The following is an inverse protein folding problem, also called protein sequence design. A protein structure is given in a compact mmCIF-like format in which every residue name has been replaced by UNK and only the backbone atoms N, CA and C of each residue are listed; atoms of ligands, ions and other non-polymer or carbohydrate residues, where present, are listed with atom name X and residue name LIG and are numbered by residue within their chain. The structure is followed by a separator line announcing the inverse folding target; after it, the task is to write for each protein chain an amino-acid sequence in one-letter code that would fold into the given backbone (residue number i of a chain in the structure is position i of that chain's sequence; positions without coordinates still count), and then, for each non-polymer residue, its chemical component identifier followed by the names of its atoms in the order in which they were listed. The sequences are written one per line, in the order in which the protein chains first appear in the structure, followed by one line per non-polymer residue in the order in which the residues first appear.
data_IF_821215063169
#
_entry.id   IF_821215063169
#
_cell.length_a   1.000
_cell.length_b   1.000
_cell.length_c   1.000
_cell.angle_alpha   90.00
_cell.angle_beta   90.00
_cell.angle_gamma   90.00
#
_symmetry.space_group_name_H-M   'P 1'
#
loop_
_entity.id
_entity.type
_entity.pdbx_description
1 polymer ?
#
# COMPACT_ATOMS: atom_id res chain seq x y z
N UNK A 1 6.29 -5.15 -18.51
CA UNK A 1 4.88 -4.74 -17.98
C UNK A 1 3.69 -5.57 -18.40
N UNK A 2 3.17 -6.15 -18.00
CA UNK A 2 2.02 -6.46 -18.61
C UNK A 2 0.08 -5.66 -19.32
N UNK A 3 -0.04 -4.73 -18.26
CA UNK A 3 -0.92 -3.41 -18.50
C UNK A 3 -0.42 -2.44 -19.11
N UNK A 4 -1.15 -1.72 -20.29
CA UNK A 4 -1.28 -0.74 -21.33
C UNK A 4 -0.81 0.49 -20.19
N UNK A 5 0.01 1.59 -20.84
CA UNK A 5 -0.89 2.84 -20.59
C UNK A 5 -1.75 3.67 -20.89
N UNK A 6 -2.43 4.34 -20.15
CA UNK A 6 -3.65 5.08 -20.35
C UNK A 6 -3.95 5.47 -22.22
N UNK A 7 -2.34 5.61 -22.69
CA UNK A 7 -2.72 6.30 -24.18
C UNK A 7 -2.80 4.93 -24.77
N UNK A 8 -2.50 3.77 -24.13
CA UNK A 8 -2.80 2.94 -25.55
C UNK A 8 -4.19 2.00 -25.09
N UNK A 9 -4.74 2.55 -24.28
CA UNK A 9 -6.13 2.19 -23.89
C UNK A 9 -7.50 2.58 -24.62
N UNK A 10 -8.33 1.58 -25.17
CA UNK A 10 -9.42 2.03 -25.57
C UNK A 10 -9.99 2.94 -25.03
N UNK A 11 -11.06 3.73 -25.36
CA UNK A 11 -11.77 5.01 -24.73
C UNK A 11 -12.66 4.43 -23.36
N UNK A 12 -13.42 3.43 -23.39
CA UNK A 12 -13.80 2.43 -22.66
C UNK A 12 -12.97 2.23 -21.81
N UNK A 13 -11.52 1.66 -21.64
CA UNK A 13 -10.29 1.07 -20.74
C UNK A 13 -10.36 2.54 -20.26
N UNK A 14 -10.02 3.57 -20.98
CA UNK A 14 -9.68 4.52 -20.59
C UNK A 14 -10.49 5.31 -19.29
N UNK A 15 -11.89 5.79 -19.61
CA UNK A 15 -12.86 6.21 -19.03
C UNK A 15 -12.96 5.10 -17.62
N UNK A 16 -13.02 3.93 -17.65
CA UNK A 16 -12.86 2.44 -16.39
C UNK A 16 -11.55 2.97 -15.50
N UNK A 17 -10.17 3.53 -15.98
CA UNK A 17 -9.51 3.84 -15.00
C UNK A 17 -9.02 4.61 -14.53
N UNK A 18 -9.98 5.68 -15.39
CA UNK A 18 -9.76 7.32 -14.82
C UNK A 18 -10.93 7.16 -13.63
N UNK A 19 -12.34 6.35 -13.73
CA UNK A 19 -12.68 6.30 -12.53
C UNK A 19 -12.31 5.17 -11.10
N UNK A 20 -11.32 4.37 -11.81
CA UNK A 20 -10.48 3.40 -10.54
C UNK A 20 -9.98 4.48 -10.07
N UNK A 21 -9.08 5.68 -10.91
CA UNK A 21 -7.58 6.13 -9.68
C UNK A 21 -8.57 7.33 -8.76
N UNK A 22 -10.08 7.80 -9.42
CA UNK A 22 -10.67 8.49 -8.68
C UNK A 22 -10.86 8.02 -7.39
N UNK A 23 -11.46 7.01 -7.58
CA UNK A 23 -11.96 5.72 -6.53
C UNK A 23 -10.95 5.57 -5.47
N UNK A 24 -10.14 5.18 -5.81
CA UNK A 24 -8.50 4.94 -5.64
C UNK A 24 -8.09 6.09 -4.41
N UNK A 25 -8.00 7.29 -4.67
CA UNK A 25 -8.13 8.27 -4.33
C UNK A 25 -8.07 8.80 -3.06
N UNK A 26 -9.86 8.55 -3.33
CA UNK A 26 -10.72 8.59 -2.12
C UNK A 26 -10.53 7.64 -0.57
N UNK A 27 -10.68 5.87 -1.50
CA UNK A 27 -9.79 5.03 -0.69
C UNK A 27 -7.97 5.67 -0.47
N UNK A 28 -7.27 6.28 -0.99
CA UNK A 28 -5.99 6.59 -0.47
C UNK A 28 -6.21 7.42 1.20
N UNK A 29 -6.99 8.46 1.00
CA UNK A 29 -7.48 9.47 2.42
C UNK A 29 -8.01 8.21 3.45
N UNK A 30 -9.05 7.68 3.27
CA UNK A 30 -10.01 6.69 4.07
C UNK A 30 -8.56 5.70 4.89
N UNK A 31 -8.01 4.87 3.70
CA UNK A 31 -6.76 4.23 4.50
C UNK A 31 -5.71 4.57 5.27
N UNK A 32 -5.58 5.93 5.02
CA UNK A 32 -4.44 6.89 5.89
C UNK A 32 -5.26 7.08 6.86
N UNK A 33 -6.26 7.59 6.92
CA UNK A 33 -6.78 8.07 8.52
C UNK A 33 -6.75 7.01 8.90
N UNK A 34 -7.49 6.52 8.85
CA UNK A 34 -7.83 4.68 9.58
C UNK A 34 -6.35 3.96 10.10
N UNK A 35 -5.00 3.96 9.03
CA UNK A 35 -3.83 3.37 9.60
C UNK A 35 -2.96 4.17 10.50
N UNK A 36 -3.10 5.66 10.37
CA UNK A 36 -2.43 6.69 10.99
C UNK A 36 -2.66 7.70 11.96
N UNK A 37 -3.64 7.76 11.62
CA UNK A 37 -4.82 9.06 12.65
C UNK A 37 -5.30 8.45 13.43
N UNK A 38 -6.01 7.20 13.16
CA UNK A 38 -7.09 6.67 14.46
C UNK A 38 -6.17 5.58 14.82
N UNK A 39 -4.66 5.04 14.78
CA UNK A 39 -3.66 4.35 15.36
C UNK A 39 -3.33 5.58 16.08
N UNK A 40 -3.19 6.60 15.82
CA UNK A 40 -2.84 7.46 17.07
C UNK A 40 -3.69 7.97 17.90
N UNK A 41 -4.69 8.10 17.68
CA UNK A 41 -5.69 8.29 18.47
C UNK A 41 -6.40 7.35 19.34
N UNK A 42 -5.61 5.79 19.06
CA UNK A 42 -5.99 4.67 19.66
C UNK A 42 -4.67 4.51 20.97
N UNK A 43 -3.36 4.96 20.75
CA UNK A 43 -2.55 5.28 21.81
C UNK A 43 -2.81 6.30 22.69
N UNK A 44 -3.66 7.61 21.92
CA UNK A 44 -3.76 8.92 23.17
C UNK A 44 -4.54 8.71 24.13
N UNK A 45 -5.53 7.91 23.50
CA UNK A 45 -6.92 7.11 24.36
C UNK A 45 -6.62 6.04 25.44
N UNK A 46 -5.59 5.36 25.17
CA UNK A 46 -4.95 3.95 26.33
C UNK A 46 -3.61 4.54 27.27
N UNK A 47 -3.78 6.53 26.80
CA UNK A 47 -2.46 6.71 27.32
C UNK A 47 -1.38 6.00 27.09
N UNK A 48 -0.96 5.80 26.08
CA UNK A 48 0.20 4.94 26.02
C UNK A 48 0.67 6.33 25.04
N UNK A 49 2.55 6.14 24.57
CA UNK A 49 3.03 6.71 23.96
C UNK A 49 3.21 6.36 22.58
N UNK A 50 2.86 7.13 21.43
CA UNK A 50 2.76 6.24 20.09
C UNK A 50 4.35 6.26 19.57
N UNK A 51 4.36 5.00 19.23
CA UNK A 51 5.90 4.72 18.57
C UNK A 51 6.19 5.46 17.44
N UNK A 52 6.77 6.66 17.42
CA UNK A 52 7.15 6.87 16.09
C UNK A 52 8.56 6.47 15.70
N UNK A 53 8.03 6.36 14.13
CA UNK A 53 8.98 5.88 13.34
C UNK A 53 10.42 6.99 13.21
N UNK A 54 11.69 6.58 13.58
CA UNK A 54 12.64 7.20 13.14
C UNK A 54 13.32 7.85 11.43
N UNK A 55 14.03 8.41 11.53
CA UNK A 55 14.10 8.81 10.32
C UNK A 55 14.70 7.80 9.46
N UNK A 56 15.77 7.25 10.13
CA UNK A 56 16.94 6.16 9.80
C UNK A 56 15.67 5.04 9.10
N UNK A 57 15.19 4.66 9.78
CA UNK A 57 13.94 3.55 8.95
C UNK A 57 13.55 3.83 7.96
N UNK A 58 13.27 5.01 7.74
CA UNK A 58 13.14 5.02 6.10
C UNK A 58 13.92 5.37 4.82
N UNK A 59 15.03 5.10 5.37
CA UNK A 59 16.24 5.23 4.31
C UNK A 59 16.42 3.33 3.78
N UNK A 60 16.56 3.25 2.44
CA UNK A 60 16.99 1.78 1.90
C UNK A 60 17.63 0.69 2.64
N UNK A 61 17.43 -0.69 2.96
CA UNK A 61 17.59 -1.87 3.62
C UNK A 61 17.71 -1.10 5.06
N UNK A 62 17.29 -0.28 5.85
CA UNK A 62 16.95 -0.19 6.86
C UNK A 62 16.42 -1.47 8.27
N UNK A 63 17.23 -1.50 8.83
CA UNK A 63 16.71 -2.26 9.69
C UNK A 63 15.23 -1.55 10.57
N UNK A 64 14.00 -2.36 10.72
CA UNK A 64 12.78 -2.24 11.37
C UNK A 64 12.76 -3.03 12.32
N UNK A 65 12.71 -2.13 14.03
CA UNK A 65 11.94 -3.20 15.25
C UNK A 65 11.58 -4.25 14.93
N UNK A 66 11.51 -5.06 15.52
CA UNK A 66 10.23 -6.38 15.42
C UNK A 66 9.40 -6.47 16.66
N UNK A 67 9.36 -5.42 17.18
CA UNK A 67 8.20 -4.80 18.04
C UNK A 67 7.01 -4.82 17.67
N UNK A 68 6.11 -5.75 18.14
CA UNK A 68 4.31 -5.65 17.43
C UNK A 68 3.64 -4.47 18.88
N UNK A 69 2.86 -3.66 17.65
CA UNK A 69 2.13 -2.72 18.55
C UNK A 69 0.74 -2.98 18.71
N UNK A 70 -0.29 -3.40 19.11
CA UNK A 70 -1.47 -4.01 19.33
C UNK A 70 -2.73 -2.57 18.98
N UNK A 71 -1.87 -1.68 19.41
CA UNK A 71 -2.98 -0.09 19.34
C UNK A 71 -2.66 0.62 17.56
N UNK A 72 -2.09 -0.37 17.03
CA UNK A 72 -1.93 0.15 15.71
C UNK A 72 -2.60 -0.64 14.63
N UNK A 73 -3.54 0.15 14.14
CA UNK A 73 -4.68 -0.68 13.19
C UNK A 73 -3.89 -1.51 11.88
N UNK A 74 -3.98 -2.56 11.66
CA UNK A 74 -3.55 -3.27 10.83
C UNK A 74 -4.11 -3.92 10.25
N UNK A 75 -3.92 -3.96 8.44
CA UNK A 75 -4.78 -4.58 7.46
C UNK A 75 -3.78 -5.01 6.18
N UNK A 76 -4.67 -5.31 5.69
CA UNK A 76 -4.35 -5.68 4.23
C UNK A 76 -5.54 -5.45 3.44
N UNK A 77 -5.25 -4.60 1.82
CA UNK A 77 -6.52 -4.35 0.88
C UNK A 77 -6.27 -4.17 -0.41
N UNK A 78 -6.44 -5.15 -1.19
CA UNK A 78 -6.36 -5.05 -2.57
C UNK A 78 -7.28 -4.62 -3.19
N UNK A 79 -7.14 -3.52 -4.24
CA UNK A 79 -8.08 -2.94 -4.76
C UNK A 79 -7.45 -2.90 -6.92
N UNK A 80 -7.79 -3.83 -7.80
CA UNK A 80 -7.51 -3.92 -8.54
C UNK A 80 -8.69 -3.12 -9.69
N UNK A 81 -8.58 -2.80 -10.87
CA UNK A 81 -8.72 -1.65 -12.02
C UNK A 81 -10.19 -2.46 -12.37
N UNK A 82 -10.31 -4.17 -12.50
CA UNK A 82 -10.78 -5.11 -13.30
C UNK A 82 -10.95 -6.32 -12.22
N UNK A 83 -11.46 -7.75 -12.81
CA UNK A 83 -12.29 -8.93 -11.74
C UNK A 83 -10.39 -9.18 -12.15
N UNK A 84 -10.25 -10.25 -11.45
CA UNK A 84 -9.16 -11.16 -11.20
C UNK A 84 -9.99 -12.42 -11.89
N UNK A 85 -9.13 -12.49 -13.21
CA UNK A 85 -10.13 -14.13 -13.86
C UNK A 85 -9.62 -15.46 -13.06
N UNK A 86 -10.45 -16.41 -13.45
CA UNK A 86 -10.14 -17.63 -12.78
C UNK A 86 -8.61 -18.09 -12.95
N UNK A 87 -8.30 -18.07 -14.12
CA UNK A 87 -6.52 -18.66 -14.40
C UNK A 87 -5.83 -18.19 -12.91
N UNK A 88 -5.51 -17.26 -12.32
CA UNK A 88 -5.13 -15.98 -11.72
C UNK A 88 -5.40 -16.60 -10.03
N UNK A 89 -6.71 -17.39 -10.30
CA UNK A 89 -6.83 -17.37 -8.62
C UNK A 89 -5.93 -18.28 -7.50
N UNK A 90 -5.33 -19.15 -8.37
CA UNK A 90 -4.18 -20.24 -7.96
C UNK A 90 -3.50 -19.91 -6.80
N UNK A 91 -2.97 -18.59 -6.58
CA UNK A 91 -1.68 -18.05 -5.85
C UNK A 91 -2.73 -16.41 -5.02
N UNK A 92 -3.98 -15.87 -5.38
CA UNK A 92 -4.59 -14.82 -4.59
C UNK A 92 -6.66 -15.94 -4.81
N UNK A 93 -6.11 -16.83 -3.36
CA UNK A 93 -7.61 -17.62 -3.03
C UNK A 93 -8.43 -16.71 -2.86
N UNK A 94 -9.37 -16.52 -3.26
CA UNK A 94 -10.92 -16.63 -2.75
C UNK A 94 -11.71 -17.25 -3.02
N UNK A 95 -13.43 -17.43 -2.32
CA UNK A 95 -13.78 -17.87 -2.36
C UNK A 95 -15.49 -17.90 -2.21
N UNK A 96 -16.23 -18.08 -3.15
CA UNK A 96 -17.95 -17.94 -3.08
C UNK A 96 -17.96 -17.87 -1.42
N UNK A 97 -17.87 -18.84 -0.45
CA UNK A 97 -18.76 -18.44 0.73
C UNK A 97 -17.70 -17.07 1.71
N UNK A 98 -16.47 -16.23 1.31
CA UNK A 98 -16.10 -15.46 1.29
C UNK A 98 -16.57 -14.06 0.42
N UNK A 99 -17.95 -14.02 0.23
CA UNK A 99 -18.02 -13.09 -0.82
C UNK A 99 -18.68 -12.32 -0.43
N UNK A 100 -18.94 -10.69 -0.09
CA UNK A 100 -19.81 -9.68 0.49
C UNK A 100 -21.44 -9.70 -0.03
N UNK A 101 -22.04 -11.24 0.84
CA UNK A 101 -23.28 -11.53 0.37
C UNK A 101 -23.85 -11.36 1.84
N UNK A 102 -25.34 -11.24 2.27
CA UNK A 102 -25.83 -11.09 3.42
C UNK A 102 -25.93 -12.23 4.20
N UNK A 103 -25.72 -13.45 3.49
CA UNK A 103 -25.62 -14.88 4.14
C UNK A 103 -24.20 -15.14 4.65
N UNK A 104 -23.63 -14.56 3.71
CA UNK A 104 -21.61 -14.79 4.06
C UNK A 104 -21.29 -14.14 5.22
N UNK A 105 -21.77 -12.67 5.13
CA UNK A 105 -21.55 -11.78 6.07
C UNK A 105 -21.93 -11.95 7.60
N UNK A 106 -23.24 -12.63 7.66
CA UNK A 106 -24.36 -12.98 8.80
C UNK A 106 -23.37 -14.30 9.31
N UNK A 107 -23.16 -15.27 8.61
CA UNK A 107 -22.37 -16.73 8.78
C UNK A 107 -20.99 -16.12 9.58
N UNK A 108 -20.11 -14.97 9.04
CA UNK A 108 -18.75 -15.25 9.59
C UNK A 108 -18.65 -14.53 10.95
N UNK A 109 -19.66 -14.00 11.43
CA UNK A 109 -19.85 -13.23 12.72
C UNK A 109 -18.56 -12.09 12.74
N UNK A 110 -18.10 -11.42 11.52
CA UNK A 110 -17.16 -10.33 11.76
C UNK A 110 -18.02 -9.50 11.56
N UNK A 111 -19.27 -8.90 11.36
CA UNK A 111 -19.96 -7.75 11.47
C UNK A 111 -20.90 -7.48 12.87
N UNK A 112 -21.21 -6.91 13.24
CA UNK A 112 -22.55 -6.94 13.96
C UNK A 112 -23.57 -5.95 13.18
N UNK A 113 -24.14 -7.10 12.49
CA UNK A 113 -24.77 -6.85 11.59
C UNK A 113 -26.04 -6.40 11.80
N UNK A 114 -26.26 -4.80 12.24
CA UNK A 114 -28.00 -4.73 12.47
C UNK A 114 -28.90 -4.74 11.49
N UNK A 115 -30.46 -5.43 12.16
CA UNK A 115 -31.54 -4.72 11.10
C UNK A 115 -31.35 -4.84 9.81
N UNK A 116 -30.72 -3.57 9.96
CA UNK A 116 -30.62 -2.04 9.05
C UNK A 116 -29.51 -2.78 7.59
N UNK A 117 -28.62 -3.56 7.67
CA UNK A 117 -27.72 -3.84 7.21
C UNK A 117 -28.48 -3.56 5.32
N UNK A 118 -27.82 -3.08 4.80
CA UNK A 118 -28.06 -2.87 3.53
C UNK A 118 -26.96 -3.67 2.47
N UNK A 119 -27.05 -4.36 1.54
CA UNK A 119 -26.47 -4.94 0.58
C UNK A 119 -25.83 -3.54 -0.20
N UNK A 120 -26.28 -3.02 -0.26
CA UNK A 120 -25.71 -1.65 -1.18
C UNK A 120 -24.39 -1.30 -0.60
N UNK A 121 -24.21 -1.27 0.74
CA UNK A 121 -23.28 -0.76 1.38
C UNK A 121 -21.87 -1.28 1.05
N UNK A 122 -21.91 -2.22 0.61
CA UNK A 122 -20.43 -2.63 0.17
C UNK A 122 -19.54 -2.14 -1.69
N UNK A 123 -20.78 -1.18 -1.72
CA UNK A 123 -20.18 -0.83 -3.17
C UNK A 123 -19.40 0.90 -2.94
N UNK A 124 -18.38 0.85 -3.63
CA UNK A 124 -17.35 2.40 -3.34
C UNK A 124 -18.36 4.19 -3.17
N UNK A 125 -19.66 3.77 -4.27
CA UNK A 125 -20.28 4.61 -3.93
C UNK A 125 -21.35 4.92 -3.32
N UNK A 126 -21.16 3.61 -2.31
CA UNK A 126 -22.48 4.01 -1.18
C UNK A 126 -21.25 4.92 -0.52
N UNK A 127 -22.67 5.62 0.88
CA UNK A 127 -22.34 6.69 1.23
C UNK A 127 -21.67 5.79 2.77
N UNK A 128 -21.71 4.89 2.83
CA UNK A 128 -21.82 4.06 3.78
C UNK A 128 -21.02 2.86 3.72
N UNK A 129 -19.89 3.27 2.45
CA UNK A 129 -18.67 2.03 2.31
C UNK A 129 -17.78 1.86 2.82
N UNK A 130 -17.40 3.48 3.47
CA UNK A 130 -15.99 3.36 4.57
C UNK A 130 -16.55 3.26 5.85
N UNK A 131 -17.62 3.16 6.41
CA UNK A 131 -18.51 2.44 7.49
C UNK A 131 -17.74 1.00 7.40
N UNK A 132 -18.39 0.41 6.67
CA UNK A 132 -18.80 -0.89 6.61
C UNK A 132 -17.33 -1.68 6.04
N UNK A 133 -16.26 -0.59 5.12
CA UNK A 133 -14.66 -1.32 4.80
C UNK A 133 -14.41 -1.43 6.25
N UNK A 134 -14.42 -0.28 7.33
CA UNK A 134 -13.95 0.17 8.79
C UNK A 134 -14.31 -1.54 9.66
N UNK A 135 -15.24 -2.02 9.65
CA UNK A 135 -15.65 -3.00 10.35
C UNK A 135 -15.10 -4.13 10.24
N UNK A 136 -14.45 -4.51 8.66
CA UNK A 136 -14.21 -5.67 7.61
C UNK A 136 -12.44 -5.36 8.24
N UNK A 137 -11.71 -4.14 8.37
CA UNK A 137 -10.46 -3.79 7.99
C UNK A 137 -9.67 -5.10 9.38
N UNK A 138 -10.17 -5.07 10.45
CA UNK A 138 -9.33 -6.25 11.37
C UNK A 138 -9.38 -7.79 11.13
N UNK A 139 -10.43 -7.66 10.23
CA UNK A 139 -9.98 -9.37 9.77
C UNK A 139 -8.60 -9.69 9.75
N UNK A 140 -8.21 -11.19 10.07
CA UNK A 140 -7.13 -12.03 9.48
C UNK A 140 -6.30 -12.22 8.19
N UNK A 141 -7.34 -11.88 7.04
CA UNK A 141 -7.29 -11.72 5.55
C UNK A 141 -6.92 -10.75 4.72
N UNK A 142 -6.62 -10.75 3.38
CA UNK A 142 -6.65 -9.79 2.74
C UNK A 142 -7.95 -8.94 2.28
N UNK A 143 -8.44 -8.26 2.52
CA UNK A 143 -9.75 -7.56 1.41
C UNK A 143 -9.67 -7.16 0.06
N UNK A 144 -10.62 -7.64 -0.44
CA UNK A 144 -10.24 -7.87 -1.96
C UNK A 144 -11.45 -6.33 -3.12
N UNK A 145 -11.23 -5.68 -3.60
CA UNK A 145 -12.30 -4.77 -3.99
C UNK A 145 -11.76 -4.90 -5.75
N UNK A 146 -12.78 -5.24 -6.43
CA UNK A 146 -12.96 -5.55 -7.57
C UNK A 146 -14.26 -4.60 -8.45
N UNK A 147 -13.87 -4.25 -9.75
CA UNK A 147 -15.09 -4.00 -10.62
C UNK A 147 -16.40 -5.19 -10.49
N UNK A 148 -17.00 -4.19 -10.70
CA UNK A 148 -18.64 -5.86 -10.66
C UNK A 148 -18.67 -5.85 -12.17
N UNK A 149 -18.92 -6.58 -12.35
CA UNK A 149 -18.91 -7.35 -14.07
C UNK A 149 -20.68 -7.61 -14.12
N UNK A 150 -21.51 -7.07 -13.72
CA UNK A 150 -23.04 -7.98 -12.98
C UNK A 150 -23.73 -6.71 -14.57
N UNK A 151 -23.30 -5.57 -14.53
CA UNK A 151 -23.80 -4.43 -15.43
C UNK A 151 -22.32 -4.30 -15.76
N UNK A 152 -21.67 -4.84 -16.49
CA UNK A 152 -20.63 -3.86 -17.36
C UNK A 152 -20.45 -3.02 -18.44
N UNK A 153 -21.75 -3.51 -19.31
CA UNK A 153 -22.24 -2.45 -20.57
C UNK A 153 -22.78 -0.98 -20.07
N UNK A 154 -22.93 -0.88 -18.61
CA UNK A 154 -23.98 0.65 -18.30
C UNK A 154 -23.19 1.10 -17.25
N UNK A 155 -22.30 0.74 -16.17
CA UNK A 155 -22.04 1.50 -15.48
C UNK A 155 -20.71 0.61 -14.74
N UNK A 156 -19.36 1.51 -14.92
CA UNK A 156 -18.08 0.95 -14.32
C UNK A 156 -18.63 0.98 -12.42
N UNK A 157 -18.96 0.08 -12.02
CA UNK A 157 -18.83 0.04 -10.16
C UNK A 157 -17.46 -0.78 -9.89
N UNK A 158 -17.47 -0.69 -8.61
CA UNK A 158 -16.16 -0.86 -7.96
C UNK A 158 -17.40 -1.45 -6.61
N UNK A 159 -16.61 -2.88 -6.03
CA UNK A 159 -17.16 -3.29 -4.57
C UNK A 159 -16.35 -3.83 -3.76
N UNK A 160 -16.13 -3.63 -2.23
CA UNK A 160 -15.34 -5.10 -1.58
C UNK A 160 -16.39 -6.55 -1.79
N UNK A 161 -15.64 -7.03 -2.74
CA UNK A 161 -16.13 -8.84 -3.30
C UNK A 161 -15.66 -9.37 -2.35
N UNK A 162 -14.71 -9.54 -1.39
CA UNK A 162 -14.33 -10.26 -0.82
C UNK A 162 -13.74 -10.25 0.44
N UNK A 163 -14.14 -10.75 1.68
CA UNK A 163 -13.67 -10.07 2.59
C UNK A 163 -12.45 -11.21 3.67
N UNK A 164 -12.23 -12.04 2.92
CA UNK A 164 -11.55 -13.10 3.05
C UNK A 164 -10.76 -13.46 1.82
N UNK A 165 -9.42 -13.17 1.74
CA UNK A 165 -8.54 -13.40 0.45
C UNK A 165 -6.63 -13.80 1.31
N UNK A 166 -6.67 -14.94 0.36
CA UNK A 166 -5.19 -15.58 0.81
C UNK A 166 -4.01 -15.56 -0.17
N UNK A 167 -3.18 -14.99 0.03
CA UNK A 167 -2.11 -14.91 -1.27
C UNK A 167 -1.16 -15.87 -0.39
N UNK A 168 -1.30 -17.14 -1.06
CA UNK A 168 -0.47 -18.24 -1.27
C UNK A 168 0.70 -18.79 -2.33
N UNK A 169 0.91 -17.53 -2.88
CA UNK A 169 2.01 -17.46 -4.26
C UNK A 169 3.64 -17.90 -2.98
N UNK A 170 3.91 -18.81 -3.61
CA UNK A 170 5.89 -18.99 -2.44
C UNK A 170 6.28 -17.51 -2.86
N UNK A 171 6.91 -16.82 -2.01
CA UNK A 171 7.58 -15.68 -2.06
C UNK A 171 9.16 -15.85 -2.81
N UNK A 172 9.75 -17.12 -2.78
CA UNK A 172 10.66 -17.85 -3.44
C UNK A 172 10.16 -17.65 -5.14
N UNK A 173 9.33 -18.10 -5.74
CA UNK A 173 8.40 -18.23 -7.07
C UNK A 173 7.98 -16.67 -7.05
N UNK A 174 8.26 -15.83 -6.00
CA UNK A 174 7.49 -14.22 -6.69
C UNK A 174 9.01 -13.51 -6.88
N UNK A 175 9.89 -14.13 -5.79
CA UNK A 175 11.24 -13.01 -6.72
C UNK A 175 12.25 -13.70 -7.30
N UNK A 176 11.93 -14.75 -8.32
CA UNK A 176 12.25 -15.44 -9.07
C UNK A 176 11.33 -15.01 -10.24
N UNK A 177 10.23 -14.96 -10.40
CA UNK A 177 9.52 -14.19 -11.63
C UNK A 177 10.07 -12.80 -11.39
N UNK A 178 10.43 -12.05 -10.36
CA UNK A 178 11.02 -10.54 -10.30
C UNK A 178 12.52 -10.82 -11.46
N UNK A 179 13.37 -11.61 -10.70
CA UNK A 179 14.68 -11.86 -11.12
C UNK A 179 14.39 -12.06 -12.55
N UNK A 180 14.02 -13.10 -13.20
CA UNK A 180 13.76 -13.11 -14.46
C UNK A 180 13.24 -11.91 -15.43
N UNK A 181 12.26 -11.40 -14.85
CA UNK A 181 11.60 -9.77 -15.32
C UNK A 181 13.10 -9.28 -15.63
N UNK A 182 13.63 -8.46 -14.51
CA UNK A 182 15.09 -8.36 -14.15
C UNK A 182 16.36 -9.24 -14.78
N UNK A 183 16.11 -10.12 -15.87
CA UNK A 183 17.10 -10.32 -16.55
C UNK A 183 18.45 -10.84 -15.67
N UNK A 184 18.05 -10.83 -14.48
CA UNK A 184 19.36 -11.77 -13.89
C UNK A 184 19.12 -13.66 -13.54
N UNK A 185 18.13 -14.10 -14.16
CA UNK A 185 18.19 -15.06 -14.35
C UNK A 185 17.57 -15.73 -15.78
N UNK A 186 17.40 -17.04 -16.28
CA UNK A 186 16.84 -17.20 -17.51
C UNK A 186 15.86 -18.09 -16.98
N UNK A 187 15.90 -19.01 -16.21
CA UNK A 187 14.72 -19.89 -16.24
C UNK A 187 14.95 -20.09 -14.32
N UNK A 188 15.49 -21.00 -13.86
CA UNK A 188 15.05 -21.44 -12.08
C UNK A 188 16.71 -20.42 -11.53
N UNK A 189 15.89 -19.99 -10.66
CA UNK A 189 17.23 -19.75 -9.60
C UNK A 189 18.36 -20.24 -8.65
N UNK A 190 18.13 -21.61 -8.52
CA UNK A 190 19.10 -22.28 -7.76
C UNK A 190 19.66 -23.08 -8.58
N UNK A 191 19.41 -22.86 -10.04
CA UNK A 191 20.36 -23.25 -11.32
C UNK A 191 21.89 -22.41 -10.70
N UNK A 192 21.86 -21.14 -10.25
CA UNK A 192 22.51 -20.27 -9.53
C UNK A 192 23.71 -20.34 -8.19
N UNK A 193 22.87 -21.51 -7.53
CA UNK A 193 22.78 -21.50 -6.29
C UNK A 193 22.20 -21.22 -5.24
N UNK A 194 22.34 -22.27 -4.24
CA UNK A 194 21.36 -21.50 -2.98
C UNK A 194 21.58 -20.19 -2.61
N UNK A 195 22.68 -19.52 -2.51
CA UNK A 195 23.53 -18.45 -2.14
C UNK A 195 22.57 -17.24 -2.92
N UNK A 196 22.51 -17.52 -4.56
CA UNK A 196 22.08 -16.87 -5.06
C UNK A 196 20.33 -16.36 -5.10
N UNK A 197 19.98 -17.64 -4.76
CA UNK A 197 18.64 -17.71 -4.42
C UNK A 197 18.33 -16.76 -3.42
N UNK A 198 18.96 -16.76 -2.27
CA UNK A 198 18.77 -15.80 -0.90
C UNK A 198 19.11 -14.64 -0.95
N UNK A 199 20.15 -14.17 -1.98
CA UNK A 199 20.48 -12.94 -2.80
C UNK A 199 19.44 -12.41 -3.39
N UNK A 200 19.01 -13.30 -4.30
CA UNK A 200 17.73 -12.65 -5.14
C UNK A 200 16.02 -12.73 -4.30
N UNK A 201 16.19 -13.65 -2.87
CA UNK A 201 14.98 -12.83 -2.48
C UNK A 201 15.11 -11.84 -1.50
N UNK A 202 16.33 -11.31 -0.50
CA UNK A 202 16.50 -10.03 -0.01
C UNK A 202 16.35 -9.38 -0.99
N UNK A 203 16.74 -8.84 -2.24
CA UNK A 203 15.88 -8.14 -3.43
C UNK A 203 15.28 -8.01 -3.63
N UNK A 204 14.14 -9.10 -3.71
CA UNK A 204 13.05 -9.08 -3.58
C UNK A 204 12.18 -8.17 -2.49
N UNK A 205 12.82 -8.23 -1.36
CA UNK A 205 11.71 -7.29 -0.51
C UNK A 205 12.52 -5.98 -0.46
N UNK A 206 14.00 -5.84 -0.70
CA UNK A 206 14.10 -4.80 -1.20
C UNK A 206 13.21 -3.63 -2.42
N UNK A 207 13.12 -4.43 -3.32
CA UNK A 207 12.57 -4.02 -4.69
C UNK A 207 11.07 -3.50 -4.00
N UNK A 208 10.41 -3.89 -2.78
CA UNK A 208 9.36 -3.73 -2.39
C UNK A 208 9.41 -2.81 -1.31
N UNK A 209 10.80 -1.93 -0.92
CA UNK A 209 11.11 -1.18 0.32
C UNK A 209 10.34 -1.66 1.39
N UNK A 210 10.60 -3.17 1.10
CA UNK A 210 10.73 -4.24 2.82
C UNK A 210 11.90 -4.15 3.19
N UNK A 211 12.48 -3.77 4.44
CA UNK A 211 13.76 -4.71 5.05
C UNK A 211 13.92 -6.58 4.92
N UNK A 212 15.24 -6.75 5.10
CA UNK A 212 15.05 -8.44 4.78
C UNK A 212 14.71 -9.13 5.68
N UNK A 213 14.64 -10.49 4.87
CA UNK A 213 13.30 -11.56 5.57
C UNK A 213 12.32 -10.82 6.54
N UNK A 214 10.90 -10.63 6.66
CA UNK A 214 9.84 -9.73 6.82
C UNK A 214 8.36 -11.55 7.07
N UNK A 215 7.78 -11.34 8.37
CA UNK A 215 6.45 -12.26 7.81
C UNK A 215 5.14 -11.35 7.75
N UNK A 216 3.91 -12.28 7.57
CA UNK A 216 2.98 -11.86 7.88
C UNK A 216 2.49 -10.80 6.73
N UNK A 217 1.76 -9.74 7.02
CA UNK A 217 0.79 -8.92 5.80
C UNK A 217 1.95 -8.23 5.35
N UNK A 218 2.24 -7.82 5.65
CA UNK A 218 3.76 -7.10 4.48
C UNK A 218 4.35 -7.89 3.20
N UNK A 219 4.87 -9.11 3.94
CA UNK A 219 4.86 -10.13 2.74
C UNK A 219 3.78 -10.59 2.10
N UNK A 220 2.58 -10.80 2.80
CA UNK A 220 1.56 -11.15 1.60
C UNK A 220 1.23 -9.74 0.72
N UNK A 221 1.68 -8.71 1.24
CA UNK A 221 1.56 -7.52 0.29
C UNK A 221 2.17 -7.37 -0.71
N UNK A 222 3.67 -7.92 -0.72
CA UNK A 222 4.84 -7.54 -1.75
C UNK A 222 4.48 -8.78 -2.70
N UNK A 223 4.38 -9.70 -2.04
CA UNK A 223 4.41 -10.94 -3.12
C UNK A 223 2.51 -10.86 -3.93
N UNK A 224 1.49 -10.30 -3.15
CA UNK A 224 0.49 -9.74 -3.99
C UNK A 224 0.33 -9.21 -4.70
N UNK A 225 1.30 -7.54 -4.87
CA UNK A 225 1.48 -6.80 -5.50
C UNK A 225 2.47 -7.32 -6.70
N UNK A 226 3.60 -7.96 -6.34
CA UNK A 226 4.70 -8.53 -8.43
C UNK A 226 3.52 -9.40 -8.57
N UNK A 227 2.74 -10.80 -7.94
CA UNK A 227 1.80 -11.52 -8.81
C UNK A 227 0.42 -10.94 -9.67
N UNK A 228 0.21 -9.85 -8.56
CA UNK A 228 -1.00 -8.83 -10.05
C UNK A 228 -0.73 -7.85 -11.25
N UNK A 229 1.21 -7.76 -11.23
CA UNK A 229 1.32 -7.48 -12.19
C UNK A 229 1.76 -8.16 -13.13
N UNK A 230 1.21 -9.21 -13.46
CA UNK A 230 0.89 -10.01 -14.89
C UNK A 230 -0.09 -9.97 -15.18
N UNK A 231 -1.55 -8.90 -14.79
CA UNK A 231 -3.08 -8.34 -15.45
C UNK A 231 -2.87 -7.64 -15.83
N UNK A 232 -3.38 -7.79 -16.81
CA UNK A 232 -3.36 -6.55 -17.87
C UNK A 232 -4.44 -4.71 -17.70
N UNK A 233 -4.11 -4.76 -16.35
CA UNK A 233 -4.99 -3.83 -15.76
C UNK A 233 -3.99 -3.64 -14.14
N UNK A 234 -3.97 -2.12 -14.19
CA UNK A 234 -3.66 -1.82 -12.50
C UNK A 234 -4.16 -2.46 -11.35
N UNK A 235 -3.27 -2.42 -10.54
CA UNK A 235 -3.88 -2.61 -9.07
C UNK A 235 -3.21 -1.96 -8.14
N UNK A 236 -3.66 -1.55 -7.01
CA UNK A 236 -3.48 -0.94 -5.45
C UNK A 236 -3.19 -1.86 -4.67
N UNK A 237 -1.98 -2.06 -4.05
CA UNK A 237 -2.39 -2.56 -2.63
C UNK A 237 -1.74 -2.38 -1.70
N UNK A 238 -2.67 -1.89 -0.08
CA UNK A 238 -2.36 -1.50 1.06
C UNK A 238 -2.14 -2.58 2.18
N UNK A 239 -1.15 -2.14 2.85
CA UNK A 239 -0.80 -2.87 3.76
C UNK A 239 -0.41 -1.86 5.37
N UNK A 240 -1.45 -2.02 6.42
CA UNK A 240 -0.73 -1.28 7.71
C UNK A 240 -0.10 -2.51 7.98
N UNK A 241 0.84 -2.00 9.14
CA UNK A 241 1.87 -3.05 9.92
C UNK A 241 1.91 -2.51 10.96
N UNK A 242 1.71 -2.91 12.11
CA UNK A 242 1.94 -3.06 13.54
C UNK A 242 3.31 -2.94 14.06
N UNK A 243 3.90 -3.88 13.26
CA UNK A 243 5.49 -3.47 13.80
C UNK A 243 6.32 -2.69 13.03
N UNK A 244 5.53 -2.11 11.19
CA UNK A 244 6.55 -0.93 10.98
C UNK A 244 5.88 0.62 11.09
N UNK A 245 4.62 0.72 12.32
CA UNK A 245 4.00 1.59 12.48
C UNK A 245 3.50 2.44 11.07
N UNK A 246 3.45 1.76 10.41
CA UNK A 246 3.45 2.56 8.63
C UNK A 246 2.50 1.74 7.82
N UNK A 247 1.96 2.56 6.90
CA UNK A 247 1.19 2.48 5.70
C UNK A 247 1.92 2.39 4.52
N UNK A 248 1.94 0.61 3.93
CA UNK A 248 2.43 0.72 2.33
C UNK A 248 1.90 1.25 1.38
N UNK A 249 2.11 1.60 0.29
CA UNK A 249 1.06 1.36 -1.11
C UNK A 249 1.97 0.70 -1.64
N UNK A 250 1.11 -0.25 -2.41
CA UNK A 250 2.27 -0.83 -4.15
C UNK A 250 1.27 -0.45 -5.24
N UNK A 251 1.37 0.44 -5.96
CA UNK A 251 0.55 0.62 -7.28
C UNK A 251 1.35 0.33 -8.74
N UNK A 252 0.68 1.26 -9.65
CA UNK A 252 1.57 1.67 -11.24
C UNK A 252 2.95 2.45 -10.83
N UNK A 253 2.82 2.90 -10.05
CA UNK A 253 3.75 4.79 -9.70
C UNK A 253 4.87 4.10 -9.09
N UNK A 254 5.11 2.73 -8.59
CA UNK A 254 6.18 2.17 -7.71
C UNK A 254 5.40 2.29 -6.22
N UNK A 255 6.24 2.14 -5.34
CA UNK A 255 6.17 2.04 -4.16
C UNK A 255 5.65 3.65 -2.77
N UNK A 256 4.98 3.52 -1.73
CA UNK A 256 5.43 4.28 -0.74
C UNK A 256 5.04 3.90 0.32
N UNK A 257 5.75 4.53 1.48
CA UNK A 257 5.75 4.35 2.81
C UNK A 257 5.13 5.54 3.34
N UNK A 258 4.00 5.82 3.67
CA UNK A 258 3.21 6.83 5.07
C UNK A 258 3.48 6.64 6.32
N UNK A 259 3.72 7.62 7.57
CA UNK A 259 4.05 7.27 8.66
C UNK A 259 3.37 8.79 9.16
N UNK A 260 3.36 8.55 10.83
CA UNK A 260 3.29 9.74 11.66
C UNK A 260 5.11 10.25 11.72
N UNK A 261 5.33 11.26 11.62
CA UNK A 261 6.67 12.18 11.81
C UNK A 261 6.40 13.29 12.66
N UNK A 262 7.10 13.37 13.90
CA UNK A 262 7.31 14.66 14.86
C UNK A 262 8.18 15.70 13.94
N UNK A 263 7.73 16.62 14.11
CA UNK A 263 8.87 18.33 13.59
C UNK A 263 8.69 18.89 15.03
N UNK A 264 10.60 19.56 14.66
CA UNK A 264 10.50 20.39 15.56
C UNK A 264 9.62 22.13 15.20
N UNK A 265 9.63 23.07 16.27
CA UNK A 265 9.49 24.30 15.56
C UNK A 265 10.31 25.08 14.75
N UNK A 266 11.42 24.69 15.02
CA UNK A 266 12.45 25.17 13.45
C UNK A 266 12.33 24.20 12.41
N UNK A 267 11.97 22.88 12.19
CA UNK A 267 12.26 22.40 11.22
C UNK A 267 10.40 22.35 10.69
N UNK A 268 9.39 23.24 11.13
CA UNK A 268 8.19 23.33 11.02
C UNK A 268 8.67 24.83 10.55
N UNK A 269 8.77 25.62 11.11
CA UNK A 269 9.36 27.23 10.14
C UNK A 269 10.26 26.77 8.84
N UNK A 270 10.95 26.06 9.19
CA UNK A 270 12.04 26.04 8.04
C UNK A 270 11.03 25.29 6.34
N UNK A 271 10.09 24.58 6.82
CA UNK A 271 9.03 23.81 5.95
C UNK A 271 8.07 24.86 5.25
N UNK A 272 7.35 25.47 6.35
CA UNK A 272 6.82 26.67 5.69
C UNK A 272 7.28 27.72 4.49
N UNK A 273 8.78 27.97 5.45
CA UNK A 273 9.63 29.24 4.40
C UNK A 273 9.55 28.69 2.84
N UNK A 274 9.99 27.00 2.81
CA UNK A 274 10.51 26.86 1.53
C UNK A 274 9.56 26.14 0.79
N UNK A 275 8.38 25.83 1.26
CA UNK A 275 7.16 25.88 0.30
C UNK A 275 6.17 27.50 0.36
N UNK A 276 6.69 28.12 0.73
CA UNK A 276 6.14 30.45 0.90
C UNK A 276 4.44 30.32 1.26
N UNK A 277 4.50 29.54 2.62
CA UNK A 277 3.56 29.57 3.44
C UNK A 277 3.16 29.64 4.62
N UNK A 278 2.52 30.59 5.61
CA UNK A 278 2.77 30.85 6.88
C UNK A 278 2.77 29.51 7.64
N UNK A 279 3.79 29.51 8.43
CA UNK A 279 4.09 28.50 10.01
C UNK A 279 2.14 28.19 10.28
N UNK A 280 1.36 29.20 10.68
CA UNK A 280 -0.21 29.20 10.89
C UNK A 280 -0.79 28.17 9.92
N UNK A 281 -0.86 28.54 8.56
CA UNK A 281 -1.15 27.42 7.61
C UNK A 281 -0.92 26.23 7.77
N UNK A 282 0.41 25.97 7.46
CA UNK A 282 1.25 24.99 7.81
C UNK A 282 0.46 23.55 9.22
N UNK A 283 0.41 24.35 9.78
CA UNK A 283 -0.42 23.83 10.97
C UNK A 283 -1.71 23.64 10.82
N UNK A 284 -2.28 24.46 10.52
CA UNK A 284 -4.22 24.24 10.33
C UNK A 284 -4.05 23.19 9.57
N UNK A 285 -3.65 22.91 8.12
CA UNK A 285 -3.97 21.89 7.33
C UNK A 285 -3.27 20.53 7.15
N UNK A 286 -1.76 21.18 7.82
CA UNK A 286 -0.76 19.56 7.79
C UNK A 286 -0.42 19.16 8.99
N UNK A 287 -0.80 19.71 9.84
CA UNK A 287 -0.22 19.42 11.58
C UNK A 287 -1.67 18.46 12.10
N UNK A 288 -1.19 17.14 12.70
CA UNK A 288 -2.12 16.11 13.01
C UNK A 288 -2.54 16.61 14.26
N UNK A 289 -1.69 16.98 15.47
CA UNK A 289 -1.57 17.34 16.79
C UNK A 289 -0.38 17.98 17.08
N UNK A 290 -0.15 18.78 18.56
CA UNK A 290 0.67 19.77 19.18
C UNK A 290 1.00 18.33 19.93
N UNK A 291 2.82 18.54 19.96
CA UNK A 291 3.69 17.99 20.70
C UNK A 291 4.51 18.54 21.23
N UNK A 292 4.30 18.97 22.85
CA UNK A 292 5.12 20.06 23.53
C UNK A 292 5.29 21.17 22.33
N UNK A 293 6.66 21.44 21.95
CA UNK A 293 7.31 23.02 20.76
C UNK A 293 7.04 22.42 19.50
N UNK A 294 6.36 21.19 19.34
CA UNK A 294 6.96 20.98 17.59
C UNK A 294 4.92 20.02 17.58
N UNK A 295 5.30 19.93 16.52
CA UNK A 295 4.14 18.98 15.72
C UNK A 295 4.09 17.71 15.27
N UNK A 296 2.96 16.57 14.72
CA UNK A 296 3.13 15.40 14.69
C UNK A 296 2.02 16.09 13.18
N UNK A 297 2.92 15.05 11.90
CA UNK A 297 2.54 15.36 11.06
C UNK A 297 2.53 14.27 10.08
N UNK A 298 1.23 13.96 9.10
CA UNK A 298 1.57 12.55 7.88
C UNK A 298 2.60 12.76 6.86
N UNK A 299 3.64 11.73 6.81
CA UNK A 299 4.64 12.06 5.88
C UNK A 299 4.81 10.76 5.34
N UNK A 300 4.78 11.07 4.14
CA UNK A 300 5.14 10.33 2.97
C UNK A 300 6.53 10.11 1.94
N UNK A 301 7.07 8.99 2.17
CA UNK A 301 8.17 8.64 1.43
C UNK A 301 7.62 7.59 0.13
N UNK A 302 8.56 8.31 -0.76
CA UNK A 302 7.58 7.55 -2.37
C UNK A 302 9.52 6.74 -2.84
N UNK A 303 9.72 5.65 -3.06
CA UNK A 303 10.76 4.75 -3.47
C UNK A 303 10.90 4.96 -4.65
N UNK A 304 12.01 5.12 -5.91
CA UNK A 304 12.66 5.31 -7.15
C UNK A 304 13.44 3.55 -6.97
N UNK A 305 12.70 3.13 -8.37
CA UNK A 305 13.95 1.91 -8.41
C UNK A 305 15.31 2.67 -9.37
N UNK A 306 16.06 1.94 -9.08
CA UNK A 306 17.28 2.44 -9.34
C UNK A 306 17.94 1.40 -10.49
N UNK A 307 18.81 1.91 -11.53
CA UNK A 307 19.31 1.15 -12.61
C UNK A 307 19.04 -0.52 -12.29
N UNK A 308 20.02 -1.14 -11.13
CA UNK A 308 19.42 -2.59 -11.10
C UNK A 308 18.69 -3.36 -10.62
N UNK A 309 17.70 -2.64 -10.64
CA UNK A 309 15.80 -2.76 -10.09
C UNK A 309 15.18 -2.43 -11.33
N UNK A 310 15.63 -2.36 -12.87
CA UNK A 310 15.15 -1.90 -13.91
C UNK A 310 15.52 -2.97 -15.05
N UNK A 311 14.18 -3.40 -15.60
CA UNK A 311 15.08 -4.19 -17.04
C UNK A 311 16.15 -3.89 -17.77
N UNK A 312 17.52 -4.24 -18.08
CA UNK A 312 18.42 -3.81 -18.70
C UNK A 312 18.07 -3.81 -19.96
N UNK A 313 18.37 -2.74 -20.94
CA UNK A 313 17.78 -1.53 -22.12
C UNK A 313 18.20 -2.62 -22.98
N UNK A 314 19.27 -3.74 -23.26
CA UNK A 314 19.97 -4.42 -23.76
C UNK A 314 19.26 -5.71 -23.76
N UNK A 315 18.45 -5.83 -22.80
CA UNK A 315 17.79 -7.24 -22.60
C UNK A 315 18.75 -8.34 -22.27
N UNK A 316 19.92 -7.88 -22.11
CA UNK A 316 21.00 -9.15 -22.11
C UNK A 316 20.87 -9.62 -20.19
N UNK A 317 21.11 -10.93 -20.32
CA UNK A 317 21.42 -11.63 -18.41
C UNK A 317 22.46 -10.69 -17.82
N UNK A 318 22.27 -10.73 -16.40
CA UNK A 318 23.08 -9.87 -15.75
C UNK A 318 23.31 -10.88 -14.12
N UNK A 319 24.79 -10.65 -13.61
CA UNK A 319 24.37 -11.07 -12.17
C UNK A 319 24.08 -9.79 -11.34
N UNK A 320 24.12 -10.59 -10.41
CA UNK A 320 23.26 -9.88 -9.16
C UNK A 320 24.43 -9.34 -8.32
N UNK A 321 24.27 -8.12 -7.78
CA UNK A 321 25.44 -7.51 -7.04
C UNK A 321 24.44 -6.85 -5.70
N UNK A 322 24.45 -7.74 -4.56
CA UNK A 322 23.88 -8.15 -3.56
C UNK A 322 24.04 -6.24 -2.36
N UNK A 323 25.10 -5.49 -2.65
CA UNK A 323 25.59 -4.34 -2.40
C UNK A 323 24.97 -3.37 -3.12
N UNK A 324 24.40 -2.98 -4.66
CA UNK A 324 24.12 -2.38 -5.09
C UNK A 324 22.49 -1.84 -4.57
N UNK A 325 22.04 -0.92 -4.06
CA UNK A 325 20.67 -0.44 -3.78
C UNK A 325 19.99 -0.51 -5.12
N UNK A 326 18.99 -1.28 -4.57
CA UNK A 326 17.75 -1.39 -5.19
C UNK A 326 16.58 -0.22 -5.66
N UNK A 327 16.51 0.27 -4.71
CA UNK A 327 15.72 1.72 -4.63
C UNK A 327 16.66 2.35 -3.85
N UNK A 328 15.70 3.80 -3.81
CA UNK A 328 16.26 5.55 -3.75
C UNK A 328 15.24 6.12 -3.05
N UNK A 329 15.24 6.74 -2.42
CA UNK A 329 13.77 7.80 -1.72
C UNK A 329 14.12 8.81 -2.60
N UNK A 330 13.28 8.83 -3.53
CA UNK A 330 12.55 9.60 -5.00
C UNK A 330 12.25 10.61 -4.42
N UNK A 331 11.04 10.86 -3.00
CA UNK A 331 10.78 12.12 -2.97
C UNK A 331 10.06 12.12 -1.46
N UNK A 332 9.90 12.62 -0.96
CA UNK A 332 9.57 13.27 0.28
C UNK A 332 8.21 14.38 0.66
N UNK A 333 7.40 14.09 1.04
CA UNK A 333 6.30 15.19 1.13
C UNK A 333 5.60 14.77 2.68
N UNK A 334 5.20 15.82 3.32
CA UNK A 334 4.07 16.26 4.61
C UNK A 334 3.36 16.05 3.52
N UNK A 335 2.22 15.42 3.91
CA UNK A 335 0.53 15.22 3.35
C UNK A 335 0.13 16.11 3.93
N UNK A 336 -1.14 16.46 3.38
CA UNK A 336 -2.08 17.33 4.17
C UNK A 336 -3.19 16.20 5.05
N UNK A 337 -3.72 17.16 5.75
CA UNK A 337 -4.63 16.07 6.79
C UNK A 337 -5.97 15.79 6.22
N UNK A 338 -6.51 14.36 6.11
CA UNK A 338 -7.51 13.76 5.15
C UNK A 338 -8.71 14.56 5.46
N UNK A 339 -9.45 14.65 4.42
CA UNK A 339 -10.17 15.53 3.90
C UNK A 339 -9.86 16.86 3.35
N UNK A 340 -8.35 17.09 3.66
CA UNK A 340 -8.09 18.57 2.79
C UNK A 340 -7.69 18.45 1.12
N UNK A 341 -8.25 18.89 0.57
CA UNK A 341 -8.64 18.47 -0.47
C UNK A 341 -7.79 19.90 -1.82
N UNK A 342 -7.86 21.29 -1.04
CA UNK A 342 -7.25 22.63 -1.76
C UNK A 342 -6.07 22.69 -1.20
N UNK A 343 -4.92 21.81 -0.75
CA UNK A 343 -3.59 21.84 -0.22
C UNK A 343 -2.70 20.81 -1.20
N UNK A 344 -1.97 20.82 -2.14
CA UNK A 344 -1.02 19.45 -2.09
C UNK A 344 -0.76 19.11 -1.21
N UNK A 345 0.66 18.31 -1.61
CA UNK A 345 1.81 17.36 -0.49
C UNK A 345 2.69 18.22 -0.66
N UNK A 346 3.13 18.45 0.37
CA UNK A 346 4.39 19.80 0.36
C UNK A 346 6.06 18.66 0.40
N UNK A 347 7.04 19.40 -0.46
CA UNK A 347 8.10 19.01 -0.88
C UNK A 347 8.90 19.26 0.45
N UNK A 348 9.81 17.83 0.94
CA UNK A 348 10.46 18.47 2.11
C UNK A 348 11.61 17.70 1.97
N UNK A 349 12.79 17.30 2.75
CA UNK A 349 13.93 16.78 2.81
C UNK A 349 14.36 16.80 3.96
N UNK A 350 14.25 15.32 4.85
CA UNK A 350 14.26 15.18 6.54
C UNK A 350 14.99 13.98 6.24
N UNK A 351 15.04 12.84 5.63
CA UNK A 351 15.92 11.81 5.83
C UNK A 351 17.56 11.50 5.93
N UNK A 352 17.86 12.43 5.13
CA UNK A 352 19.10 12.47 5.05
C UNK A 352 19.64 13.95 5.63
N UNK A 353 18.51 14.40 6.23
CA UNK A 353 19.35 15.63 7.26
C UNK A 353 19.14 15.36 8.37
#
# INVERSE_FOLDING_TARGET
MYWRTREELSLENRLRRSYYELLRDELDQFIMAHALKESYENFKNNNVAYPFVERKELKPRARIPKDEFSLHNSFLVIFVEDTIPQAYKKYIRFFDVNKTTKTNLLRSKTLSLGPDFDRSQKFLDSVHFYHFLKELLPVDYALLIQRDTSHAKTKHRYYLSHFHVRIDWPISEAAEDLARYLRYISKDVYEKGEKYAEDVQKKFFEYHALPDMIGGRRTAASVAAQYLRRLPFISTVYVSSSESRSLYRYCEQGVSRMVLMRLTTGEMEQVADRNNMPVRELKRFYMLDQNGRGGIFLFRVTYGHTAPAMPPEDGKLREIKPELFWITVKYQHLLPLPGIWEHPPLRVNLIYT
#
